data_IF_183715792871
#
_entry.id   IF_183715792871
#
_cell.length_a   1.000
_cell.length_b   1.000
_cell.length_c   1.000
_cell.angle_alpha   90.00
_cell.angle_beta   90.00
_cell.angle_gamma   90.00
#
_symmetry.space_group_name_H-M   'P 1'
#
loop_
_entity.id
_entity.type
_entity.pdbx_description
1 polymer ?
#
# COMPACT_ATOMS: atom_id res chain seq x y z
N UNK A 1 9.90 -1.33 -29.39
CA UNK A 1 8.47 -0.74 -29.22
C UNK A 1 8.44 0.45 -30.57
N UNK A 2 9.13 1.30 -30.49
CA UNK A 2 9.41 2.24 -31.56
C UNK A 2 9.53 2.05 -33.18
N UNK A 3 9.66 0.92 -33.38
CA UNK A 3 9.54 0.42 -34.64
C UNK A 3 8.54 0.08 -35.53
N UNK A 4 7.27 -1.00 -34.47
CA UNK A 4 5.91 -0.50 -34.86
C UNK A 4 5.66 0.60 -34.84
N UNK A 5 5.38 1.73 -34.27
CA UNK A 5 4.85 2.74 -34.74
C UNK A 5 5.38 3.76 -36.14
N UNK A 6 6.91 3.32 -36.42
CA UNK A 6 7.57 3.83 -37.98
C UNK A 6 6.92 3.12 -38.67
N UNK A 7 6.73 2.05 -38.82
CA UNK A 7 6.03 0.95 -39.83
C UNK A 7 4.91 1.30 -40.63
N UNK A 8 3.81 1.60 -39.16
CA UNK A 8 2.46 1.91 -39.66
C UNK A 8 2.62 3.18 -40.22
N UNK A 9 3.28 4.59 -39.37
CA UNK A 9 3.27 5.83 -40.38
C UNK A 9 3.77 5.73 -42.05
N UNK A 10 4.94 4.57 -42.14
CA UNK A 10 5.63 4.47 -43.61
C UNK A 10 4.48 4.08 -44.30
N UNK A 11 4.02 2.94 -44.11
CA UNK A 11 2.96 2.01 -44.83
C UNK A 11 1.67 2.99 -45.23
N UNK A 12 0.84 3.71 -44.40
CA UNK A 12 -0.27 4.67 -44.42
C UNK A 12 0.02 5.07 -45.51
N UNK A 13 0.63 5.87 -46.23
CA UNK A 13 1.01 6.98 -47.55
C UNK A 13 1.08 6.45 -48.42
N UNK A 14 1.42 4.88 -48.99
CA UNK A 14 2.01 3.97 -49.59
C UNK A 14 0.97 3.19 -50.43
N UNK A 15 -0.09 3.02 -49.18
CA UNK A 15 -1.35 2.62 -49.65
C UNK A 15 -2.33 3.40 -50.09
N UNK A 16 -2.69 4.53 -49.77
CA UNK A 16 -3.43 5.63 -50.55
C UNK A 16 -2.59 6.00 -51.98
N UNK A 17 -1.84 6.24 -51.92
CA UNK A 17 -1.33 6.60 -53.66
C UNK A 17 -1.53 5.69 -54.49
N UNK A 18 -1.73 4.32 -54.18
CA UNK A 18 -1.52 3.16 -55.35
C UNK A 18 -3.48 2.95 -56.14
N UNK A 19 -3.68 3.37 -55.16
CA UNK A 19 -5.47 3.34 -55.46
C UNK A 19 -6.51 4.77 -56.00
N UNK A 20 -5.55 5.38 -56.39
CA UNK A 20 -5.87 6.97 -57.68
C UNK A 20 -5.93 6.76 -58.61
N UNK A 21 -5.71 5.69 -59.37
CA UNK A 21 -5.88 5.35 -60.95
C UNK A 21 -6.61 4.64 -61.56
N UNK A 22 -7.47 4.31 -60.43
CA UNK A 22 -8.43 3.62 -61.85
C UNK A 22 -9.98 4.99 -61.46
N UNK A 23 -10.59 5.13 -63.05
CA UNK A 23 -12.11 5.45 -63.27
C UNK A 23 -12.76 5.00 -62.46
N UNK A 24 -13.76 5.11 -62.00
CA UNK A 24 -14.83 4.91 -60.83
C UNK A 24 -16.21 5.56 -61.51
N UNK A 25 -17.17 4.99 -61.90
CA UNK A 25 -18.69 5.64 -62.18
C UNK A 25 -18.79 6.27 -60.83
N UNK A 26 -19.99 7.54 -61.29
CA UNK A 26 -20.41 7.99 -60.00
C UNK A 26 -21.46 7.27 -58.77
N UNK A 27 -21.31 6.14 -59.10
CA UNK A 27 -22.78 5.32 -58.42
C UNK A 27 -22.03 4.50 -56.97
N UNK A 28 -20.92 3.78 -57.56
CA UNK A 28 -20.05 3.07 -57.04
C UNK A 28 -19.05 4.04 -55.62
N UNK A 29 -18.82 5.35 -56.39
CA UNK A 29 -17.75 6.59 -55.31
C UNK A 29 -18.53 6.85 -54.42
N UNK A 30 -19.89 6.83 -53.66
CA UNK A 30 -20.29 6.91 -52.42
C UNK A 30 -20.11 6.09 -51.37
N UNK A 31 -20.22 5.01 -52.38
CA UNK A 31 -20.55 3.41 -51.28
C UNK A 31 -18.75 3.17 -50.83
N UNK A 32 -17.94 3.62 -51.65
CA UNK A 32 -16.83 3.12 -51.31
C UNK A 32 -16.02 4.21 -50.50
N UNK A 33 -16.70 5.28 -50.38
CA UNK A 33 -15.96 6.69 -49.92
C UNK A 33 -16.30 6.43 -48.36
N UNK A 34 -17.43 5.96 -48.16
CA UNK A 34 -18.05 5.73 -46.93
C UNK A 34 -17.60 4.82 -46.10
N UNK A 35 -17.18 3.41 -47.00
CA UNK A 35 -16.20 2.45 -46.04
C UNK A 35 -14.80 2.58 -45.85
N UNK A 36 -14.30 3.44 -46.48
CA UNK A 36 -12.98 3.89 -46.55
C UNK A 36 -12.88 4.80 -45.33
N UNK A 37 -13.80 5.71 -45.54
CA UNK A 37 -13.93 6.55 -44.18
C UNK A 37 -14.01 5.56 -42.74
N UNK A 38 -15.47 4.80 -43.15
CA UNK A 38 -15.42 4.24 -41.59
C UNK A 38 -14.17 3.38 -41.66
N UNK A 39 -13.63 2.47 -42.13
CA UNK A 39 -12.52 1.90 -42.24
C UNK A 39 -10.89 2.41 -41.28
N UNK A 40 -11.02 3.74 -42.37
CA UNK A 40 -9.84 4.72 -41.29
C UNK A 40 -10.05 5.26 -40.28
N UNK A 41 -11.38 5.77 -40.05
CA UNK A 41 -11.96 6.20 -38.41
C UNK A 41 -11.79 4.90 -37.26
N UNK A 42 -12.12 3.63 -37.91
CA UNK A 42 -11.93 2.34 -37.10
C UNK A 42 -10.59 1.72 -36.81
N UNK A 43 -9.40 2.32 -37.87
CA UNK A 43 -8.02 2.49 -37.87
C UNK A 43 -7.60 3.21 -36.36
N UNK A 44 -8.14 4.92 -36.76
CA UNK A 44 -7.76 6.02 -35.63
C UNK A 44 -7.67 5.62 -34.27
N UNK A 45 -9.26 4.84 -33.81
CA UNK A 45 -9.85 4.85 -32.75
C UNK A 45 -9.13 3.70 -32.31
N UNK A 46 -8.88 2.89 -33.38
CA UNK A 46 -8.09 1.39 -32.28
C UNK A 46 -6.56 1.57 -31.95
N UNK A 47 -5.78 3.15 -32.72
CA UNK A 47 -4.63 3.15 -32.12
C UNK A 47 -4.86 3.97 -31.20
N UNK A 48 -5.69 4.73 -30.93
CA UNK A 48 -5.90 5.93 -29.63
C UNK A 48 -6.48 4.79 -28.38
N UNK A 49 -7.25 3.58 -28.36
CA UNK A 49 -7.47 2.81 -27.45
C UNK A 49 -6.09 2.31 -27.52
N UNK A 50 -5.02 1.44 -27.77
CA UNK A 50 -3.79 1.09 -27.75
C UNK A 50 -3.25 1.71 -27.49
N UNK A 51 -2.85 3.25 -27.58
CA UNK A 51 -1.98 3.97 -26.93
C UNK A 51 -2.61 4.33 -25.38
N UNK A 52 -4.09 4.50 -25.27
CA UNK A 52 -4.74 4.47 -23.76
C UNK A 52 -4.27 3.32 -22.78
N UNK A 53 -4.29 2.07 -23.52
CA UNK A 53 -3.60 1.03 -23.08
C UNK A 53 -2.41 0.72 -22.54
N UNK A 54 -1.66 1.18 -23.30
CA UNK A 54 0.31 1.09 -23.19
C UNK A 54 0.16 2.20 -21.41
N UNK A 55 -0.58 3.50 -21.79
CA UNK A 55 0.22 4.46 -21.29
C UNK A 55 -0.13 4.11 -20.23
N UNK A 56 -1.56 3.36 -19.60
CA UNK A 56 -2.29 3.03 -18.50
C UNK A 56 -1.48 1.88 -18.16
N UNK A 57 -1.12 1.01 -18.79
CA UNK A 57 -0.11 -0.43 -18.10
C UNK A 57 0.77 0.19 -17.51
N UNK A 58 1.37 1.02 -18.36
CA UNK A 58 2.88 1.77 -17.92
C UNK A 58 2.85 2.88 -16.66
N UNK A 59 1.66 3.58 -16.81
CA UNK A 59 1.42 4.00 -15.70
C UNK A 59 0.89 2.92 -13.99
N UNK A 60 0.18 2.38 -13.93
CA UNK A 60 -0.20 0.89 -12.93
C UNK A 60 1.58 0.38 -12.95
N UNK A 61 2.64 0.82 -13.50
CA UNK A 61 3.61 -0.69 -13.29
C UNK A 61 5.07 0.03 -12.90
N UNK A 62 5.04 1.47 -12.89
CA UNK A 62 5.90 2.75 -12.33
C UNK A 62 5.30 3.98 -11.61
N UNK A 63 4.00 2.89 -10.90
CA UNK A 63 3.34 3.71 -9.44
C UNK A 63 4.81 3.67 -8.49
N UNK A 64 5.08 4.30 -7.68
CA UNK A 64 5.71 4.33 -6.37
C UNK A 64 5.44 3.00 -5.50
N UNK A 65 5.85 2.23 -4.28
CA UNK A 65 5.80 1.47 -4.14
C UNK A 65 5.87 1.61 -2.33
N UNK A 66 4.81 1.51 -1.32
CA UNK A 66 5.18 1.84 -0.19
C UNK A 66 4.96 -0.18 0.35
N UNK A 67 6.40 -0.17 1.57
CA UNK A 67 6.18 -1.28 1.89
C UNK A 67 5.90 -1.53 3.33
N UNK A 68 4.66 -1.82 3.97
CA UNK A 68 4.16 -2.00 5.14
C UNK A 68 4.61 -3.34 6.10
N UNK A 69 4.51 -3.56 7.01
CA UNK A 69 5.05 -4.72 7.56
C UNK A 69 4.56 -4.36 9.23
N UNK A 70 3.14 -5.23 9.25
CA UNK A 70 2.11 -4.57 10.09
C UNK A 70 2.09 -6.22 11.15
N UNK A 71 1.22 -5.83 12.47
CA UNK A 71 0.56 -7.28 12.89
C UNK A 71 -0.45 -7.54 12.04
N UNK A 72 -0.51 -8.85 12.40
CA UNK A 72 -1.81 -9.46 11.64
C UNK A 72 -2.98 -8.30 11.95
N UNK A 73 -4.34 -8.65 11.13
CA UNK A 73 -5.57 -7.63 11.65
C UNK A 73 -5.63 -6.37 11.33
N UNK A 74 -4.57 -5.93 11.82
CA UNK A 74 -4.55 -4.61 12.27
C UNK A 74 -5.01 -3.41 11.38
N UNK A 75 -5.28 -3.93 9.99
CA UNK A 75 -5.62 -2.55 8.99
C UNK A 75 -6.86 -3.09 8.44
N UNK A 76 -7.83 -2.51 8.20
CA UNK A 76 -8.68 -2.67 6.82
C UNK A 76 -7.77 -2.52 5.85
N UNK A 77 -8.29 -3.69 4.57
CA UNK A 77 -7.95 -3.67 3.05
C UNK A 77 -8.48 -2.68 2.45
N UNK A 78 -9.83 -2.04 2.90
CA UNK A 78 -10.68 -0.85 1.96
C UNK A 78 -9.67 0.46 2.47
N UNK A 79 -9.22 0.30 3.47
CA UNK A 79 -7.94 1.50 3.71
C UNK A 79 -6.71 1.71 2.80
N UNK A 80 -6.37 0.60 2.37
CA UNK A 80 -4.72 0.30 1.25
C UNK A 80 -5.71 0.46 0.31
N UNK A 81 -6.81 0.00 -0.18
CA UNK A 81 -7.18 0.32 -1.76
C UNK A 81 -7.85 1.94 -2.21
N UNK A 82 -8.09 2.65 -1.10
CA UNK A 82 -8.29 4.05 -0.46
C UNK A 82 -6.79 4.84 -0.70
N UNK A 83 -6.24 4.26 -0.37
CA UNK A 83 -4.49 5.28 -0.01
C UNK A 83 -4.36 4.77 -1.32
N UNK A 84 -4.25 3.69 -2.16
CA UNK A 84 -3.70 3.35 -3.34
C UNK A 84 -4.00 4.33 -4.17
N UNK A 85 -5.52 4.23 -3.82
CA UNK A 85 -6.41 5.57 -5.19
C UNK A 85 -5.93 6.83 -5.02
N UNK A 86 -5.79 7.07 -3.53
CA UNK A 86 -5.32 8.68 -3.58
C UNK A 86 -4.11 9.17 -3.80
N UNK A 87 -3.80 8.64 -3.49
CA UNK A 87 -2.01 8.79 -3.68
C UNK A 87 -0.94 8.43 -4.77
N UNK A 88 -1.75 7.37 -5.80
CA UNK A 88 -1.68 6.66 -6.63
C UNK A 88 -0.15 6.18 -6.88
N UNK A 89 -0.51 5.09 -6.02
CA UNK A 89 0.86 4.34 -5.20
C UNK A 89 0.61 3.15 -5.31
N UNK A 90 1.57 2.03 -5.08
CA UNK A 90 1.20 0.40 -4.64
C UNK A 90 1.44 0.25 -3.39
N UNK A 91 0.72 -0.01 -2.79
CA UNK A 91 0.98 -0.97 -1.09
C UNK A 91 1.65 -2.31 -1.17
N UNK A 92 2.26 -2.78 -0.92
CA UNK A 92 2.47 -4.15 -0.47
C UNK A 92 2.74 -4.29 1.09
N UNK A 93 1.95 -4.92 1.23
CA UNK A 93 1.59 -5.01 2.93
C UNK A 93 1.74 -6.32 3.47
N UNK A 94 2.78 -6.89 4.00
CA UNK A 94 3.31 -8.26 4.75
C UNK A 94 2.39 -8.12 6.29
N UNK A 95 2.37 -9.22 6.92
CA UNK A 95 2.67 -9.26 8.24
C UNK A 95 3.34 -10.30 8.77
N UNK A 96 3.46 -9.96 10.42
CA UNK A 96 4.37 -10.87 10.87
C UNK A 96 3.27 -11.25 12.66
N UNK A 97 3.53 -12.62 12.87
CA UNK A 97 3.30 -13.25 13.76
C UNK A 97 3.64 -12.46 15.41
N UNK A 98 4.88 -11.98 15.46
CA UNK A 98 5.47 -11.67 16.72
C UNK A 98 6.75 -10.55 16.23
N UNK A 99 7.15 -9.46 17.23
CA UNK A 99 8.09 -8.88 17.13
C UNK A 99 9.24 -9.23 16.76
N UNK A 100 9.58 -10.71 17.36
CA UNK A 100 10.61 -11.03 16.81
C UNK A 100 11.09 -11.96 15.78
N UNK A 101 9.84 -12.51 15.28
CA UNK A 101 9.68 -12.66 13.71
C UNK A 101 9.90 -11.52 12.59
N UNK A 102 9.27 -10.37 13.05
CA UNK A 102 9.60 -8.93 12.39
C UNK A 102 10.90 -8.71 12.44
N UNK A 103 11.92 -8.75 13.83
CA UNK A 103 12.99 -8.11 14.22
C UNK A 103 14.17 -8.70 13.00
N UNK A 104 13.93 -10.49 12.50
CA UNK A 104 14.76 -11.31 12.37
C UNK A 104 14.32 -10.92 10.88
N UNK A 105 12.84 -10.82 10.25
CA UNK A 105 12.74 -10.07 9.03
C UNK A 105 14.04 -9.15 8.60
N UNK A 106 13.78 -8.08 9.06
CA UNK A 106 14.69 -6.89 9.46
C UNK A 106 16.03 -7.45 9.61
N UNK A 107 16.48 -7.97 10.07
CA UNK A 107 17.95 -8.33 10.11
C UNK A 107 18.71 -9.32 8.87
N UNK A 108 17.42 -9.41 8.29
CA UNK A 108 17.98 -10.52 6.88
C UNK A 108 18.09 -9.92 6.32
N UNK A 109 18.11 -8.25 5.98
CA UNK A 109 18.39 -7.77 5.42
C UNK A 109 16.96 -7.19 4.04
N UNK A 110 15.67 -7.14 4.83
CA UNK A 110 14.73 -7.28 3.82
C UNK A 110 14.06 -5.60 4.36
N UNK A 111 14.03 -5.08 3.25
CA UNK A 111 13.41 -3.47 3.21
C UNK A 111 12.11 -3.18 3.50
N UNK A 112 11.34 -2.44 4.73
CA UNK A 112 10.59 -1.76 5.00
C UNK A 112 10.54 -0.36 4.20
N UNK A 113 9.35 0.68 4.21
CA UNK A 113 9.02 1.95 4.48
C UNK A 113 8.48 2.15 5.64
N UNK A 114 7.55 1.54 6.73
CA UNK A 114 7.25 1.52 7.33
C UNK A 114 6.94 0.41 8.23
N UNK A 115 7.38 0.04 9.43
CA UNK A 115 7.03 -1.22 10.14
C UNK A 115 6.02 -0.34 11.68
N UNK A 116 5.31 -1.88 12.03
CA UNK A 116 4.24 -1.12 12.87
C UNK A 116 4.21 -2.46 14.64
N UNK A 117 5.60 -1.96 15.20
CA UNK A 117 6.15 -3.37 16.23
C UNK A 117 5.52 -2.30 17.25
N UNK A 118 5.22 -3.34 18.76
CA UNK A 118 5.36 -2.66 19.63
C UNK A 118 6.65 -1.85 20.44
N UNK A 119 5.82 -0.98 21.63
CA UNK A 119 7.23 -0.11 22.25
C UNK A 119 8.48 -0.75 22.16
N UNK A 120 8.80 -1.75 23.25
CA UNK A 120 9.80 -2.28 23.54
C UNK A 120 11.00 -2.56 22.43
N UNK A 121 10.23 -2.98 21.06
CA UNK A 121 10.42 -3.19 20.14
C UNK A 121 11.09 -2.34 19.21
N UNK A 122 10.04 -0.72 19.38
CA UNK A 122 10.55 0.33 18.88
C UNK A 122 12.18 0.74 19.43
N UNK A 123 11.83 0.81 20.65
CA UNK A 123 13.38 1.01 21.94
C UNK A 123 14.37 0.41 21.57
N UNK A 124 14.31 -0.73 20.64
CA UNK A 124 15.35 -1.82 20.38
C UNK A 124 16.09 -1.15 18.89
N UNK A 125 14.97 -1.19 18.35
CA UNK A 125 15.45 -0.62 16.52
C UNK A 125 16.22 1.03 16.58
N UNK A 126 15.67 1.66 17.65
CA UNK A 126 16.31 3.17 17.66
C UNK A 126 17.72 2.91 18.11
N UNK A 127 17.70 2.15 19.19
CA UNK A 127 19.49 1.69 19.69
C UNK A 127 19.98 1.29 18.96
N UNK A 128 19.70 0.43 17.70
CA UNK A 128 20.56 -0.24 16.98
C UNK A 128 20.94 0.83 15.99
N UNK A 129 19.99 2.20 15.58
CA UNK A 129 20.00 2.91 14.62
C UNK A 129 19.16 2.24 13.31
N UNK A 130 18.34 1.13 13.40
CA UNK A 130 17.50 0.97 12.35
C UNK A 130 16.53 1.51 11.80
N UNK A 131 15.75 2.55 12.74
CA UNK A 131 14.78 3.66 12.32
C UNK A 131 15.40 4.98 11.98
N UNK A 132 14.99 5.56 10.81
CA UNK A 132 14.72 7.03 10.44
C UNK A 132 14.00 8.33 10.85
N UNK A 133 14.50 9.04 11.23
CA UNK A 133 13.75 10.16 11.66
C UNK A 133 12.35 10.76 10.88
N UNK A 134 11.41 10.95 11.34
CA UNK A 134 10.29 11.26 11.20
C UNK A 134 10.25 12.72 11.23
N UNK A 135 10.01 13.49 9.37
CA UNK A 135 9.71 14.34 9.36
C UNK A 135 8.00 15.31 9.59
N UNK A 136 7.91 15.68 10.99
CA UNK A 136 6.53 15.78 11.31
C UNK A 136 6.55 16.80 10.65
N UNK A 137 6.89 18.16 9.87
CA UNK A 137 6.30 19.18 9.75
C UNK A 137 5.42 18.69 8.21
N UNK A 138 5.96 17.49 7.38
CA UNK A 138 5.36 16.46 6.70
C UNK A 138 3.77 15.92 7.27
N UNK A 139 3.69 15.85 8.74
CA UNK A 139 2.55 14.94 9.14
C UNK A 139 1.43 16.26 9.23
N UNK A 140 0.46 16.36 8.70
CA UNK A 140 -0.36 17.26 8.82
C UNK A 140 -1.56 16.58 9.52
N UNK A 141 -1.69 15.27 9.92
CA UNK A 141 -2.49 14.52 10.60
C UNK A 141 -2.10 14.21 12.20
N UNK A 142 -1.01 14.77 12.54
CA UNK A 142 -0.33 14.99 14.28
C UNK A 142 -1.30 15.26 14.87
N UNK A 143 -2.42 16.21 14.86
CA UNK A 143 -3.31 16.71 15.55
C UNK A 143 -4.68 15.66 16.15
N UNK A 144 -4.72 14.35 15.04
CA UNK A 144 -5.74 13.43 15.38
C UNK A 144 -4.93 12.20 16.37
N UNK A 145 -3.87 12.82 16.54
CA UNK A 145 -3.25 11.97 17.73
C UNK A 145 -3.51 12.01 19.23
N UNK A 146 -3.76 11.30 20.18
CA UNK A 146 -4.05 11.35 21.03
C UNK A 146 -2.26 12.31 22.54
N UNK A 147 -2.20 13.00 22.58
CA UNK A 147 -1.54 14.23 23.35
C UNK A 147 -0.63 12.85 24.49
N UNK A 148 -1.55 12.39 25.04
CA UNK A 148 -0.69 10.89 26.51
C UNK A 148 -0.54 10.31 25.79
N UNK A 149 -0.36 9.66 24.91
CA UNK A 149 0.57 8.85 23.43
C UNK A 149 1.68 9.22 23.25
N UNK A 150 1.85 10.73 23.03
CA UNK A 150 3.33 11.22 22.81
C UNK A 150 4.38 11.30 23.11
N UNK A 151 5.21 11.04 23.39
CA UNK A 151 6.93 11.42 23.94
C UNK A 151 7.01 10.35 25.07
N UNK A 152 6.46 9.12 24.91
CA UNK A 152 6.87 7.73 25.72
C UNK A 152 7.86 7.56 25.78
N UNK A 153 8.51 6.80 26.76
CA UNK A 153 9.88 6.65 27.23
C UNK A 153 11.09 6.03 26.31
N UNK A 154 10.19 5.17 25.23
CA UNK A 154 11.19 4.23 24.45
C UNK A 154 11.07 5.27 23.06
N UNK A 155 10.05 6.65 22.92
CA UNK A 155 11.27 7.35 21.98
C UNK A 155 10.49 8.94 22.92
N UNK A 156 11.66 9.30 23.64
CA UNK A 156 11.21 10.94 24.36
C UNK A 156 10.88 11.95 23.72
N UNK A 157 11.65 11.53 22.15
CA UNK A 157 11.32 13.26 21.37
C UNK A 157 10.20 13.01 20.26
N UNK A 158 9.78 12.05 20.51
CA UNK A 158 8.96 11.49 19.27
C UNK A 158 9.28 11.43 18.09
N UNK A 159 10.45 11.39 17.77
CA UNK A 159 11.81 11.83 16.73
C UNK A 159 11.60 10.35 15.84
N UNK A 160 11.19 9.01 16.49
CA UNK A 160 10.75 7.93 15.25
C UNK A 160 9.99 6.89 14.91
N UNK A 161 8.90 7.35 16.04
CA UNK A 161 7.40 6.73 15.73
C UNK A 161 6.18 7.42 15.96
N UNK A 162 5.36 6.95 15.51
CA UNK A 162 3.60 7.70 15.54
C UNK A 162 2.92 6.46 16.21
N UNK A 163 2.16 7.26 16.96
CA UNK A 163 1.12 5.81 18.14
C UNK A 163 -0.08 5.64 17.10
N UNK A 164 -0.37 3.81 16.63
CA UNK A 164 -0.75 3.41 15.92
C UNK A 164 -1.92 2.94 16.78
N UNK A 165 -2.02 2.05 17.69
CA UNK A 165 -2.50 1.32 18.52
C UNK A 165 -2.24 1.92 19.93
N UNK A 166 -3.41 1.89 20.91
CA UNK A 166 -2.65 1.34 22.18
C UNK A 166 -3.49 0.15 22.76
N UNK A 167 -3.52 -0.30 23.99
CA UNK A 167 -4.23 -1.13 24.72
C UNK A 167 -3.48 -1.31 26.20
N UNK A 168 -4.69 -1.92 27.10
CA UNK A 168 -4.36 -2.37 28.51
C UNK A 168 -4.12 -3.90 28.50
N UNK A 169 -3.82 -4.47 29.12
CA UNK A 169 -3.37 -5.76 29.98
C UNK A 169 -3.78 -5.57 31.17
N UNK A 170 -4.34 -6.70 31.07
CA UNK A 170 -5.40 -6.75 32.37
C UNK A 170 -5.41 -8.94 32.73
N UNK A 171 -5.66 -8.95 34.20
CA UNK A 171 -6.25 -9.90 34.53
C UNK A 171 -7.71 -10.03 34.64
N UNK A 172 -8.40 -10.94 33.63
CA UNK A 172 -9.45 -11.12 33.77
C UNK A 172 -9.76 -12.25 34.88
N UNK A 173 -10.30 -12.65 35.48
CA UNK A 173 -10.89 -13.61 37.13
C UNK A 173 -12.51 -13.75 36.68
N UNK A 174 -12.56 -15.07 37.58
CA UNK A 174 -13.95 -15.69 37.46
C UNK A 174 -14.51 -15.00 38.96
N UNK A 175 -15.04 -14.01 39.27
CA UNK A 175 -15.64 -13.41 40.19
C UNK A 175 -16.32 -14.38 41.56
N UNK A 176 -16.24 -15.31 41.23
CA UNK A 176 -16.95 -16.86 42.07
C UNK A 176 -15.97 -17.67 42.88
N UNK A 177 -14.59 -17.40 42.38
CA UNK A 177 -13.69 -18.20 42.54
C UNK A 177 -12.47 -17.51 43.01
N UNK A 178 -12.06 -16.37 43.13
CA UNK A 178 -10.91 -14.89 43.01
C UNK A 178 -11.43 -14.22 44.47
N UNK A 179 -11.39 -14.19 45.71
CA UNK A 179 -11.71 -13.22 46.95
C UNK A 179 -11.41 -12.08 46.20
N UNK A 180 -12.41 -11.10 46.62
CA UNK A 180 -12.20 -9.30 46.72
C UNK A 180 -10.62 -8.92 47.57
N UNK A 181 -10.32 -9.74 48.69
CA UNK A 181 -9.02 -9.02 49.46
C UNK A 181 -7.75 -9.54 47.79
N UNK A 182 -7.91 -10.65 47.53
CA UNK A 182 -6.41 -11.09 46.78
C UNK A 182 -6.64 -10.57 45.73
N UNK A 183 -7.34 -9.30 45.57
CA UNK A 183 -7.08 -8.51 44.33
C UNK A 183 -6.63 -7.16 44.31
N UNK A 184 -6.13 -6.79 45.64
CA UNK A 184 -5.64 -5.58 45.97
C UNK A 184 -4.10 -6.16 45.95
N UNK A 185 -3.79 -7.55 45.41
CA UNK A 185 -2.18 -7.53 45.07
C UNK A 185 -2.07 -7.43 43.82
N UNK A 186 -3.33 -6.78 43.29
CA UNK A 186 -2.66 -6.70 41.52
C UNK A 186 -1.88 -7.99 40.72
N UNK A 187 -1.09 -7.52 40.16
CA UNK A 187 -0.30 -8.66 39.72
C UNK A 187 0.00 -9.93 40.31
N UNK A 188 0.41 -9.35 41.52
CA UNK A 188 0.97 -10.45 41.96
C UNK A 188 0.34 -11.78 42.76
N UNK A 189 -1.37 -11.40 42.57
CA UNK A 189 -2.02 -12.51 42.62
C UNK A 189 -2.03 -13.75 41.73
N UNK A 190 -0.86 -13.40 40.51
CA UNK A 190 -0.65 -14.77 39.94
C UNK A 190 0.06 -15.73 40.52
N UNK A 191 1.17 -14.66 41.60
CA UNK A 191 2.02 -15.53 42.75
C UNK A 191 1.47 -16.52 43.44
N UNK A 192 -0.30 -16.21 43.82
CA UNK A 192 -0.75 -16.75 44.71
C UNK A 192 -0.76 -18.14 44.93
N UNK A 193 0.05 -19.01 45.61
CA UNK A 193 -0.25 -20.11 45.84
C UNK A 193 -1.73 -21.17 46.09
N UNK A 194 -2.56 -20.41 46.45
CA UNK A 194 -4.31 -20.49 46.93
C UNK A 194 -4.59 -20.71 45.32
N UNK A 195 -4.29 -20.03 44.11
CA UNK A 195 -4.96 -20.27 42.70
C UNK A 195 -3.90 -20.97 41.87
N UNK A 196 -3.00 -21.71 42.10
CA UNK A 196 -1.57 -22.63 41.83
C UNK A 196 -2.77 -23.71 40.83
N UNK A 197 -2.60 -23.87 39.51
CA UNK A 197 -3.18 -24.69 38.98
C UNK A 197 -4.42 -24.16 37.75
N UNK A 198 -4.90 -22.71 38.81
CA UNK A 198 -5.97 -22.46 38.18
C UNK A 198 -6.00 -21.10 37.36
N UNK A 199 -4.50 -21.06 36.86
CA UNK A 199 -4.07 -19.83 36.24
C UNK A 199 -4.32 -20.47 34.67
#
# INVERSE_FOLDING_TARGET
>A
MVVIILVLVEFVPKIVKRKRAEKVTMENASSGVFKKVAITGGVVVACLVTVLCITKFYHINNRPVLRVFNSGEYVDTKLIDNFEEKYDCKVVYETYDSNESLYTKLQSGSEYDIVVPSDYMIERLIKEGELQKIHWSKITNKKNIVPALLNREFDKKQEYSVPYYWGTVGIVYDKTKVDKKDLEAGWDILKNEKYSGQI
#
